data_IF_470345742600
#
_entry.id   IF_470345742600
#
_cell.length_a   1.000
_cell.length_b   1.000
_cell.length_c   1.000
_cell.angle_alpha   90.00
_cell.angle_beta   90.00
_cell.angle_gamma   90.00
#
_symmetry.space_group_name_H-M   'P 1'
#
loop_
_entity.id
_entity.type
_entity.pdbx_description
1 polymer ?
#
# COMPACT_ATOMS: atom_id res chain seq x y z
N UNK A 1 18.81 21.19 65.41
CA UNK A 1 17.99 20.60 64.81
C UNK A 1 18.04 21.74 63.46
N UNK A 2 18.87 22.43 62.76
CA UNK A 2 18.52 23.51 61.34
C UNK A 2 18.89 22.97 59.83
N UNK A 3 18.00 23.21 59.46
CA UNK A 3 18.44 22.99 57.83
C UNK A 3 18.34 24.06 57.20
N UNK A 4 19.71 24.08 56.59
CA UNK A 4 19.81 25.11 55.80
C UNK A 4 18.97 24.69 54.35
N UNK A 5 18.60 25.49 54.16
CA UNK A 5 17.84 25.71 52.68
C UNK A 5 18.59 25.75 51.40
N UNK A 6 18.78 25.47 50.31
CA UNK A 6 19.83 26.02 49.73
C UNK A 6 19.05 27.35 48.16
N UNK A 7 19.39 28.43 48.61
CA UNK A 7 19.47 29.07 47.71
C UNK A 7 19.72 28.97 46.34
N UNK A 8 18.71 28.63 45.87
CA UNK A 8 18.48 28.48 44.26
C UNK A 8 18.77 29.75 43.49
N UNK A 9 19.95 29.87 43.24
CA UNK A 9 19.97 31.51 42.07
C UNK A 9 19.93 30.23 40.88
N UNK A 10 18.31 31.12 40.08
CA UNK A 10 18.47 30.88 38.42
C UNK A 10 19.24 31.71 38.13
N UNK A 11 19.94 31.05 36.83
CA UNK A 11 21.20 31.73 35.70
C UNK A 11 20.38 32.39 35.03
N UNK A 12 20.30 34.39 35.17
CA UNK A 12 19.43 35.11 34.04
C UNK A 12 19.51 34.21 32.27
N UNK A 13 21.19 33.75 32.18
CA UNK A 13 21.43 33.50 30.73
C UNK A 13 20.02 32.11 30.47
N UNK A 14 19.27 31.68 31.22
CA UNK A 14 18.35 30.71 30.86
C UNK A 14 16.84 31.30 30.31
N UNK A 15 16.92 32.43 31.16
CA UNK A 15 15.30 33.03 31.04
C UNK A 15 15.65 33.48 29.25
N UNK A 16 16.74 34.59 29.11
CA UNK A 16 16.75 34.65 27.57
C UNK A 16 16.64 34.43 26.42
N UNK A 17 17.20 32.88 26.71
CA UNK A 17 17.07 32.03 25.48
C UNK A 17 16.06 31.29 25.49
N UNK A 18 15.05 31.32 26.56
CA UNK A 18 13.76 30.91 25.84
C UNK A 18 12.75 31.78 25.74
N UNK A 19 12.98 33.34 25.87
CA UNK A 19 12.23 34.45 25.10
C UNK A 19 12.64 34.26 23.87
N UNK A 20 13.58 33.76 23.04
CA UNK A 20 14.49 34.12 22.35
C UNK A 20 13.73 32.83 21.20
N UNK A 21 13.02 31.43 21.67
CA UNK A 21 12.65 30.37 21.28
C UNK A 21 11.45 30.72 20.48
N UNK A 22 10.73 31.26 21.93
CA UNK A 22 9.33 31.49 21.76
C UNK A 22 9.22 32.34 20.68
N UNK A 23 9.81 33.89 20.57
CA UNK A 23 9.82 34.84 19.43
C UNK A 23 9.83 34.32 18.09
N UNK A 24 10.90 32.92 17.81
CA UNK A 24 10.98 32.65 16.28
C UNK A 24 10.00 31.53 16.17
N UNK A 25 9.18 30.89 17.43
CA UNK A 25 8.14 30.28 16.83
C UNK A 25 7.25 30.62 16.90
N UNK A 26 6.60 31.96 16.95
CA UNK A 26 5.41 32.65 16.98
C UNK A 26 5.80 33.42 15.26
N UNK A 27 6.73 33.86 15.11
CA UNK A 27 7.07 34.21 13.47
C UNK A 27 6.85 33.23 12.81
N UNK A 28 7.40 31.48 12.52
CA UNK A 28 7.13 30.53 12.01
C UNK A 28 5.69 30.73 11.79
N UNK A 29 4.96 30.60 12.81
CA UNK A 29 3.32 30.35 12.98
C UNK A 29 2.75 31.39 12.04
N UNK A 30 3.45 32.52 11.76
CA UNK A 30 2.47 34.07 11.13
C UNK A 30 3.23 33.47 9.83
N UNK A 31 4.13 33.19 9.41
CA UNK A 31 4.73 32.70 7.88
C UNK A 31 4.04 31.71 7.45
N UNK A 32 3.44 30.42 8.23
CA UNK A 32 2.63 29.55 7.42
C UNK A 32 1.40 29.23 7.62
N UNK A 33 0.26 30.74 8.32
CA UNK A 33 -0.49 31.25 7.93
C UNK A 33 -0.83 32.04 6.93
N UNK A 34 0.33 32.71 6.34
CA UNK A 34 -0.01 33.89 5.61
C UNK A 34 0.53 32.89 3.81
N UNK A 35 1.08 31.67 3.97
CA UNK A 35 1.11 31.19 2.94
C UNK A 35 -0.15 30.29 1.81
N UNK A 36 0.19 30.89 0.72
CA UNK A 36 -1.29 30.84 -0.24
C UNK A 36 -2.05 29.45 -0.35
N UNK A 37 -1.06 28.38 0.26
CA UNK A 37 -1.33 26.96 0.02
C UNK A 37 -2.12 26.72 1.83
N UNK A 38 -2.14 27.20 2.52
CA UNK A 38 -3.24 27.08 3.59
C UNK A 38 -4.37 27.51 3.78
N UNK A 39 -4.43 28.25 3.06
CA UNK A 39 -5.67 29.08 2.36
C UNK A 39 -6.56 27.85 1.38
N UNK A 40 -5.97 27.13 1.06
CA UNK A 40 -6.71 26.00 -0.23
C UNK A 40 -7.45 25.15 1.29
N UNK A 41 -9.21 24.64 0.52
CA UNK A 41 -10.06 23.86 1.01
C UNK A 41 -9.22 22.49 0.98
N UNK A 42 -10.03 22.18 2.41
CA UNK A 42 -9.09 20.62 2.88
C UNK A 42 -9.52 19.76 1.90
N UNK A 43 -10.27 19.69 0.77
CA UNK A 43 -9.98 18.65 -0.44
C UNK A 43 -9.22 19.27 -0.78
N UNK A 44 -8.62 19.90 -1.54
CA UNK A 44 -7.58 20.42 -2.47
C UNK A 44 -6.06 19.66 -2.00
N UNK A 45 -5.92 20.04 -0.45
CA UNK A 45 -4.96 20.04 0.46
C UNK A 45 -4.91 18.37 0.37
N UNK A 46 -5.75 17.32 1.04
CA UNK A 46 -6.21 15.98 0.76
C UNK A 46 -5.54 15.68 -0.66
N UNK A 47 -5.93 16.11 -1.65
CA UNK A 47 -5.38 15.70 -3.06
C UNK A 47 -4.43 15.87 -3.50
N UNK A 48 -3.84 16.82 -2.91
CA UNK A 48 -2.09 17.17 -2.93
C UNK A 48 -1.21 16.22 -2.50
N UNK A 49 -1.98 16.45 -1.31
CA UNK A 49 -1.40 15.02 -0.12
C UNK A 49 -1.36 14.12 -0.45
N UNK A 50 -2.04 13.11 -1.17
CA UNK A 50 -2.42 11.94 -1.89
C UNK A 50 -1.57 11.82 -2.91
N UNK A 51 -1.52 13.04 -4.02
CA UNK A 51 -0.53 13.02 -4.97
C UNK A 51 1.11 12.78 -4.52
N UNK A 52 1.68 13.21 -3.57
CA UNK A 52 2.36 13.50 -2.81
C UNK A 52 3.18 12.19 -2.41
N UNK A 53 2.14 11.08 -1.18
CA UNK A 53 2.50 10.26 -0.92
C UNK A 53 3.20 9.41 -1.49
N UNK A 54 3.02 9.69 -3.29
CA UNK A 54 3.26 8.72 -4.40
C UNK A 54 4.61 8.80 -4.17
N UNK A 55 5.46 9.85 -4.23
CA UNK A 55 6.60 9.65 -4.37
C UNK A 55 7.35 10.14 -2.88
N UNK A 56 7.23 10.08 -1.73
CA UNK A 56 7.32 10.41 -0.30
C UNK A 56 6.94 9.53 0.59
N UNK A 57 7.70 8.64 1.26
CA UNK A 57 6.89 8.15 2.79
C UNK A 57 6.21 9.07 3.21
N UNK A 58 5.36 8.97 3.91
CA UNK A 58 4.55 9.81 4.76
C UNK A 58 5.38 10.03 6.23
N UNK A 59 5.78 9.18 6.70
CA UNK A 59 6.77 9.96 7.96
C UNK A 59 7.83 11.19 6.99
N UNK A 60 8.14 11.15 6.28
CA UNK A 60 9.23 12.31 5.77
C UNK A 60 7.74 13.61 5.85
N UNK A 61 6.21 13.36 5.05
CA UNK A 61 5.41 14.67 5.11
C UNK A 61 5.46 14.84 6.64
N UNK A 62 5.13 13.85 7.30
CA UNK A 62 4.36 14.25 8.43
C UNK A 62 5.59 14.79 9.53
N UNK A 63 6.45 14.72 9.36
CA UNK A 63 7.44 15.61 10.26
C UNK A 63 8.13 17.18 9.86
N UNK A 64 7.99 16.65 8.31
CA UNK A 64 8.48 18.13 7.31
C UNK A 64 6.74 19.41 7.23
N UNK A 65 5.75 18.63 6.98
CA UNK A 65 4.71 19.48 7.47
C UNK A 65 4.18 20.45 8.46
N UNK A 66 3.56 21.59 8.43
CA UNK A 66 3.35 22.18 9.47
C UNK A 66 1.68 21.31 10.15
N UNK A 67 1.43 22.08 11.33
CA UNK A 67 0.64 21.24 12.28
C UNK A 67 -0.96 21.40 11.42
N UNK A 68 -1.08 22.35 11.04
CA UNK A 68 -2.45 22.14 10.18
C UNK A 68 -2.40 21.08 9.05
N UNK A 69 -1.64 21.18 8.43
CA UNK A 69 -1.60 19.65 7.50
C UNK A 69 -1.40 18.65 7.99
N UNK A 70 -0.57 18.29 9.12
CA UNK A 70 -0.49 16.83 9.75
C UNK A 70 -1.69 16.65 10.44
N UNK A 71 -2.40 17.24 10.96
CA UNK A 71 -4.18 17.47 11.58
C UNK A 71 -4.69 16.53 10.33
N UNK A 72 -4.89 17.54 9.09
CA UNK A 72 -5.58 17.27 8.04
C UNK A 72 -5.72 16.12 7.58
N UNK A 73 -4.27 15.23 7.78
CA UNK A 73 -3.92 13.88 6.47
C UNK A 73 -4.25 13.06 8.09
N UNK A 74 -3.82 13.22 9.56
CA UNK A 74 -4.65 12.04 10.55
C UNK A 74 -6.16 12.15 10.15
N UNK A 75 -6.76 13.60 10.45
CA UNK A 75 -8.07 13.13 10.23
C UNK A 75 -9.04 12.85 8.86
N UNK A 76 -8.36 12.37 7.90
CA UNK A 76 -8.46 11.87 6.59
C UNK A 76 -8.06 10.46 6.50
N UNK A 77 -9.19 9.36 6.61
CA UNK A 77 -8.51 7.66 6.61
C UNK A 77 -8.30 7.53 4.99
N UNK A 78 -8.81 8.34 4.23
CA UNK A 78 -8.79 7.96 2.67
C UNK A 78 -7.35 7.98 2.58
N UNK A 79 -6.52 8.77 2.74
CA UNK A 79 -5.15 8.50 2.12
C UNK A 79 -4.29 7.84 2.95
N UNK A 80 -4.79 7.00 3.87
CA UNK A 80 -4.07 5.86 4.56
C UNK A 80 -4.92 4.25 3.80
N UNK A 81 -5.88 4.60 2.88
CA UNK A 81 -6.19 3.48 2.33
C UNK A 81 -5.74 2.67 1.72
N UNK A 82 -4.71 3.24 0.84
CA UNK A 82 -3.48 3.26 0.06
C UNK A 82 -1.93 2.99 0.34
N UNK A 83 -1.66 1.32 0.29
CA UNK A 83 -0.63 0.88 1.02
C UNK A 83 0.51 0.36 0.27
N UNK A 84 1.38 1.55 -0.06
CA UNK A 84 2.29 1.40 -1.42
C UNK A 84 3.89 0.34 -0.23
N UNK A 85 4.18 -0.86 -0.32
CA UNK A 85 4.85 -1.56 0.17
C UNK A 85 6.32 -1.32 -0.99
N UNK A 86 7.05 -0.62 -0.51
CA UNK A 86 8.54 -0.61 -1.34
C UNK A 86 9.68 -1.33 -0.32
N UNK A 87 10.88 -1.25 -0.82
CA UNK A 87 12.03 -1.57 -0.61
C UNK A 87 12.62 -1.16 1.05
N UNK A 88 12.23 0.13 0.95
CA UNK A 88 12.60 0.85 2.05
C UNK A 88 11.51 0.99 2.71
N UNK A 89 10.14 0.12 2.68
CA UNK A 89 8.94 0.48 3.49
C UNK A 89 9.10 0.22 4.99
N UNK A 90 8.96 1.09 6.02
CA UNK A 90 9.35 0.56 7.12
C UNK A 90 7.47 -0.20 7.62
N UNK A 91 8.43 -1.10 9.16
CA UNK A 91 7.10 -1.58 9.50
C UNK A 91 6.51 -0.44 10.35
N UNK A 92 6.46 0.53 11.07
CA UNK A 92 6.35 1.53 11.94
C UNK A 92 5.24 1.87 10.83
N UNK A 93 5.69 2.44 9.80
CA UNK A 93 4.86 2.83 8.37
C UNK A 93 3.78 2.45 8.41
N UNK A 94 3.82 0.90 8.27
CA UNK A 94 2.43 -0.17 7.66
C UNK A 94 1.32 0.19 8.81
N UNK A 95 1.98 -0.22 10.57
CA UNK A 95 1.53 -0.03 11.85
C UNK A 95 0.51 1.22 11.40
N UNK A 96 1.10 2.49 10.98
CA UNK A 96 0.25 4.16 11.62
C UNK A 96 -0.34 4.29 9.96
N UNK A 97 -0.22 3.40 8.86
CA UNK A 97 -1.28 3.36 7.66
C UNK A 97 -2.89 2.45 8.61
N UNK A 98 -1.84 1.46 9.08
CA UNK A 98 -3.32 0.10 9.43
C UNK A 98 -4.32 1.04 10.28
N UNK A 99 -3.81 1.88 11.53
CA UNK A 99 -4.31 2.51 12.89
C UNK A 99 -5.10 3.62 11.75
N UNK A 100 -4.56 4.59 11.04
CA UNK A 100 -5.05 5.55 10.33
C UNK A 100 -6.05 5.52 9.39
N UNK A 101 -6.18 4.49 8.84
CA UNK A 101 -7.19 3.89 7.62
C UNK A 101 -8.52 3.81 8.22
N UNK A 102 -8.71 3.43 9.66
CA UNK A 102 -10.04 3.40 10.31
C UNK A 102 -10.71 1.41 9.95
N UNK A 103 -11.72 1.61 9.49
CA UNK A 103 -12.19 0.83 8.70
C UNK A 103 -12.72 0.85 7.29
N UNK A 104 -12.00 1.78 6.48
CA UNK A 104 -11.67 1.46 5.12
C UNK A 104 -11.39 0.73 4.86
N UNK A 105 -11.71 0.49 3.29
CA UNK A 105 -10.71 -0.82 2.77
C UNK A 105 -9.94 -0.92 2.06
N UNK A 106 -9.11 -1.38 2.28
CA UNK A 106 -7.27 -1.30 1.72
C UNK A 106 -6.89 -1.39 0.51
N UNK A 107 -6.47 -0.51 -0.28
CA UNK A 107 -5.56 -0.67 -1.39
C UNK A 107 -4.29 -1.10 -1.39
N UNK A 108 -3.28 -2.63 -1.42
CA UNK A 108 -2.49 -2.35 -1.28
C UNK A 108 -1.32 -2.99 -2.37
N UNK A 109 -0.38 -2.50 -2.53
CA UNK A 109 0.47 -2.19 -3.87
C UNK A 109 1.88 -2.62 -3.49
N UNK A 110 2.02 -3.49 -3.98
CA UNK A 110 3.58 -4.56 -3.84
C UNK A 110 4.61 -3.75 -4.44
N UNK A 111 5.89 -3.16 -4.66
CA UNK A 111 6.88 -3.48 -5.80
C UNK A 111 8.13 -4.16 -5.32
N UNK A 112 8.67 -4.43 -6.33
CA UNK A 112 10.20 -4.77 -6.73
C UNK A 112 10.24 -5.82 -5.67
N UNK A 113 9.71 -6.82 -5.13
CA UNK A 113 9.77 -7.55 -4.47
C UNK A 113 10.57 -8.87 -4.75
N UNK A 114 12.27 -8.36 -4.08
CA UNK A 114 13.26 -9.42 -4.72
C UNK A 114 14.22 -10.08 -3.86
N UNK A 115 13.81 -9.54 -2.39
CA UNK A 115 14.45 -10.25 -1.19
C UNK A 115 12.93 -10.82 -0.38
N UNK A 116 13.56 -12.18 0.51
CA UNK A 116 12.48 -12.66 1.42
C UNK A 116 12.01 -12.00 2.53
N UNK A 117 12.56 -11.33 3.31
CA UNK A 117 12.45 -10.27 3.94
C UNK A 117 11.18 -9.62 3.93
N UNK A 118 11.11 -9.28 2.50
CA UNK A 118 9.38 -8.59 2.36
C UNK A 118 8.41 -9.27 2.42
N UNK A 119 8.31 -10.48 1.79
CA UNK A 119 7.33 -11.46 2.34
C UNK A 119 6.82 -11.50 3.27
N UNK A 120 7.42 -10.98 4.35
CA UNK A 120 6.98 -11.50 5.80
C UNK A 120 6.18 -10.57 6.35
N UNK A 121 6.42 -9.44 5.64
CA UNK A 121 5.51 -8.05 5.68
C UNK A 121 4.67 -7.93 4.87
N UNK A 122 4.30 -8.22 3.94
CA UNK A 122 3.15 -8.24 2.44
C UNK A 122 2.62 -9.51 3.72
N UNK A 123 2.98 -10.46 4.03
CA UNK A 123 2.11 -11.36 4.61
C UNK A 123 1.39 -11.16 6.21
N UNK A 124 2.38 -10.34 6.94
CA UNK A 124 1.84 -9.90 8.17
C UNK A 124 0.26 -8.95 7.41
N UNK A 125 0.86 -7.77 6.10
CA UNK A 125 -0.54 -6.78 6.23
C UNK A 125 -1.50 -7.92 5.87
N UNK A 126 -1.45 -8.85 4.92
CA UNK A 126 -2.28 -9.70 4.03
C UNK A 126 -3.19 -10.75 5.77
N UNK A 127 -2.73 -11.16 6.09
CA UNK A 127 -3.16 -11.58 7.56
C UNK A 127 -3.74 -10.66 8.21
N UNK A 128 -3.38 -9.37 9.01
CA UNK A 128 -3.72 -8.41 9.38
C UNK A 128 -5.32 -8.00 9.57
N UNK A 129 -5.03 -7.51 8.34
CA UNK A 129 -6.11 -6.78 7.28
C UNK A 129 -6.82 -7.88 6.34
N UNK A 130 -7.27 -9.02 6.75
CA UNK A 130 -7.78 -9.82 5.40
C UNK A 130 -9.03 -8.81 5.18
N UNK A 131 -9.87 -8.60 6.04
CA UNK A 131 -11.15 -8.16 6.16
C UNK A 131 -11.39 -6.87 5.71
N UNK A 132 -10.37 -6.26 5.00
CA UNK A 132 -10.62 -4.60 4.64
C UNK A 132 -9.91 -4.99 3.43
N UNK A 133 -9.11 -5.88 3.08
CA UNK A 133 -8.35 -6.07 1.90
C UNK A 133 -9.63 -5.79 0.75
N UNK A 134 -9.47 -5.23 -0.36
CA UNK A 134 -10.45 -5.14 -1.60
C UNK A 134 -9.39 -4.91 -2.90
N UNK A 135 -8.18 -4.39 -2.90
CA UNK A 135 -7.91 -4.29 -4.06
C UNK A 135 -6.20 -4.41 -3.86
N UNK A 136 -5.47 -5.65 -3.86
CA UNK A 136 -3.75 -6.24 -4.27
C UNK A 136 -3.44 -6.22 -5.61
N UNK A 137 -2.33 -5.51 -5.62
CA UNK A 137 -1.23 -5.12 -6.58
C UNK A 137 -0.21 -6.06 -6.04
N UNK A 138 0.14 -7.04 -7.00
CA UNK A 138 1.39 -7.54 -6.41
C UNK A 138 2.68 -7.98 -7.58
N UNK A 139 4.14 -7.10 -7.51
CA UNK A 139 5.12 -6.58 -8.43
C UNK A 139 6.05 -8.19 -7.70
N UNK A 140 6.41 -9.01 -8.07
CA UNK A 140 7.07 -9.69 -7.80
C UNK A 140 7.65 -10.55 -8.40
N UNK A 141 8.75 -11.79 -8.36
CA UNK A 141 9.00 -12.79 -9.25
C UNK A 141 7.73 -13.81 -9.03
N UNK A 142 7.34 -14.83 -9.66
CA UNK A 142 6.79 -16.16 -9.69
C UNK A 142 6.72 -16.38 -8.47
N UNK A 143 7.56 -17.06 -8.07
CA UNK A 143 8.28 -17.89 -6.83
C UNK A 143 7.37 -17.17 -5.56
N UNK A 144 7.77 -15.58 -4.90
CA UNK A 144 7.27 -15.30 -3.93
C UNK A 144 5.78 -14.60 -4.62
N UNK A 145 5.20 -14.63 -5.90
CA UNK A 145 3.77 -14.71 -5.83
C UNK A 145 3.16 -16.37 -5.46
N UNK A 146 3.59 -17.41 -6.10
CA UNK A 146 3.39 -18.51 -5.24
C UNK A 146 3.29 -18.69 -3.86
N UNK A 147 4.39 -18.18 -3.26
CA UNK A 147 4.50 -18.34 -1.44
C UNK A 147 3.44 -17.84 -0.86
N UNK A 148 2.45 -16.37 -1.58
CA UNK A 148 2.21 -15.48 -1.04
C UNK A 148 0.24 -15.60 -1.73
N UNK A 149 0.18 -16.70 -2.88
CA UNK A 149 -1.26 -16.98 -3.09
C UNK A 149 -2.19 -17.91 -1.51
N UNK A 150 -1.44 -18.31 -0.89
CA UNK A 150 -2.21 -19.01 0.36
C UNK A 150 -2.79 -17.85 1.21
N UNK A 151 -2.08 -16.77 1.33
CA UNK A 151 -1.99 -16.01 2.22
C UNK A 151 -3.48 -15.03 1.11
N UNK A 152 -3.44 -15.11 -0.29
CA UNK A 152 -4.51 -14.30 -1.24
C UNK A 152 -5.77 -15.36 -0.63
N UNK A 153 -5.47 -16.44 -0.78
CA UNK A 153 -6.71 -17.20 -0.88
C UNK A 153 -7.56 -16.89 0.55
N UNK A 154 -7.14 -16.59 1.53
CA UNK A 154 -7.59 -16.07 2.70
C UNK A 154 -8.30 -14.61 3.18
N UNK A 155 -8.11 -13.91 1.97
CA UNK A 155 -8.70 -12.67 1.72
C UNK A 155 -9.66 -13.30 1.09
N UNK A 156 -9.72 -14.22 0.02
CA UNK A 156 -10.60 -14.04 -1.25
C UNK A 156 -11.86 -13.42 -0.95
N UNK A 157 -12.40 -13.26 0.27
CA UNK A 157 -13.88 -12.82 0.06
C UNK A 157 -13.92 -11.06 0.23
N UNK A 158 -13.02 -10.78 0.11
CA UNK A 158 -12.58 -8.94 0.23
C UNK A 158 -12.34 -8.89 -0.84
N UNK A 159 -11.23 -9.69 -1.99
CA UNK A 159 -10.87 -9.00 -2.78
C UNK A 159 -12.20 -8.33 -4.02
N UNK A 160 -11.68 -7.41 -4.53
CA UNK A 160 -12.42 -6.92 -5.69
C UNK A 160 -11.40 -6.18 -6.85
N UNK A 161 -10.48 -6.16 -6.73
CA UNK A 161 -9.46 -6.00 -7.67
C UNK A 161 -8.13 -6.81 -7.44
N UNK A 162 -7.46 -7.49 -8.20
CA UNK A 162 -6.30 -8.18 -8.09
C UNK A 162 -5.06 -8.09 -9.59
N UNK A 163 -4.24 -7.91 -9.40
CA UNK A 163 -3.13 -7.24 -9.98
C UNK A 163 -1.80 -8.07 -9.66
N UNK A 164 -1.40 -8.97 -10.73
CA UNK A 164 -0.42 -10.04 -10.62
C UNK A 164 0.53 -9.48 -11.96
N UNK A 165 1.19 -8.95 -11.20
CA UNK A 165 2.81 -8.91 -12.42
C UNK A 165 4.10 -9.19 -12.14
N UNK A 166 4.11 -10.39 -12.58
CA UNK A 166 5.21 -11.35 -12.50
C UNK A 166 7.02 -10.43 -13.12
N UNK A 167 7.63 -10.46 -12.47
CA UNK A 167 9.24 -9.42 -12.73
C UNK A 167 10.18 -10.61 -13.14
N UNK A 168 10.16 -10.38 -14.38
CA UNK A 168 11.66 -10.90 -14.70
C UNK A 168 13.10 -10.46 -14.01
N UNK A 169 13.23 -11.63 -13.02
CA UNK A 169 14.46 -11.61 -12.45
C UNK A 169 14.83 -12.49 -13.62
N UNK A 170 16.59 -11.92 -14.33
CA UNK A 170 17.22 -12.68 -15.26
C UNK A 170 17.37 -14.14 -15.55
N UNK A 171 16.81 -14.72 -14.60
CA UNK A 171 16.86 -16.50 -14.87
C UNK A 171 15.05 -16.20 -16.12
N UNK A 172 15.64 -16.59 -17.37
CA UNK A 172 14.51 -17.16 -18.01
C UNK A 172 14.00 -18.62 -17.70
N UNK A 173 14.72 -19.55 -16.69
CA UNK A 173 14.21 -21.12 -16.60
C UNK A 173 13.17 -20.91 -15.24
N UNK A 174 11.69 -20.45 -15.60
CA UNK A 174 10.78 -20.43 -15.00
C UNK A 174 10.27 -21.90 -15.32
N UNK A 175 10.34 -22.64 -14.47
CA UNK A 175 10.11 -24.09 -14.20
C UNK A 175 8.71 -24.47 -14.72
N UNK A 176 8.15 -25.33 -15.32
CA UNK A 176 6.83 -25.48 -15.77
C UNK A 176 5.84 -25.50 -14.74
N UNK A 177 4.72 -24.73 -14.40
CA UNK A 177 3.81 -24.68 -13.77
C UNK A 177 3.33 -26.03 -13.42
N UNK A 178 3.57 -26.11 -11.78
CA UNK A 178 2.71 -27.38 -11.02
C UNK A 178 0.98 -27.46 -11.03
N UNK A 179 1.05 -28.86 -10.87
CA UNK A 179 -0.22 -28.58 -10.73
C UNK A 179 -1.10 -28.00 -9.51
N UNK A 180 -0.15 -27.65 -8.70
CA UNK A 180 -0.69 -26.89 -7.16
C UNK A 180 -1.14 -24.85 -7.19
N UNK A 181 -0.06 -24.83 -9.10
CA UNK A 181 -0.31 -23.48 -8.78
C UNK A 181 -1.33 -23.22 -9.74
N UNK A 182 -2.73 -23.01 -9.04
CA UNK A 182 -4.03 -22.80 -9.21
C UNK A 182 -4.42 -21.63 -8.50
N UNK A 183 -4.80 -20.19 -9.38
CA UNK A 183 -5.40 -19.26 -8.81
C UNK A 183 -6.58 -19.36 -7.83
N UNK A 184 -6.64 -19.10 -6.20
CA UNK A 184 -7.93 -19.59 -5.69
C UNK A 184 -9.17 -18.37 -6.07
N UNK A 185 -10.54 -19.28 -5.97
CA UNK A 185 -11.27 -18.37 -6.14
C UNK A 185 -11.85 -17.39 -5.17
N UNK A 186 -11.80 -16.17 -5.72
CA UNK A 186 -12.20 -14.78 -5.27
C UNK A 186 -13.66 -14.77 -5.91
N UNK A 187 -14.69 -15.07 -4.82
CA UNK A 187 -16.08 -14.17 -4.88
C UNK A 187 -16.35 -13.36 -5.09
N UNK A 188 -16.32 -12.13 -4.98
CA UNK A 188 -16.17 -10.90 -5.39
C UNK A 188 -15.42 -10.10 -6.38
N UNK A 189 -14.31 -10.93 -6.73
CA UNK A 189 -13.57 -10.10 -8.06
C UNK A 189 -14.08 -9.91 -9.10
N UNK A 190 -14.16 -8.57 -9.13
CA UNK A 190 -14.19 -7.49 -10.38
C UNK A 190 -13.37 -7.53 -11.76
N UNK A 191 -11.97 -7.07 -11.10
CA UNK A 191 -11.01 -6.90 -12.09
C UNK A 191 -10.16 -7.60 -11.85
N UNK A 192 -9.11 -8.49 -12.80
CA UNK A 192 -8.11 -9.22 -12.55
C UNK A 192 -7.67 -8.73 -13.60
N UNK A 193 -6.06 -8.35 -13.40
CA UNK A 193 -5.02 -8.03 -14.00
C UNK A 193 -3.67 -9.02 -14.05
N UNK A 194 -3.39 -9.61 -15.16
CA UNK A 194 -2.54 -10.68 -15.12
C UNK A 194 -0.76 -9.86 -16.25
N UNK A 195 -0.21 -9.85 -15.67
CA UNK A 195 0.87 -9.22 -16.24
C UNK A 195 2.38 -10.41 -16.64
N UNK A 196 2.90 -10.42 -17.82
CA UNK A 196 3.73 -11.59 -18.13
C UNK A 196 3.40 -12.90 -17.77
N UNK A 197 2.04 -13.24 -17.14
CA UNK A 197 1.89 -14.50 -16.80
C UNK A 197 1.74 -15.41 -17.99
N UNK A 198 2.54 -16.99 -18.24
CA UNK A 198 2.14 -17.64 -18.57
C UNK A 198 0.58 -18.00 -18.49
N UNK A 199 0.01 -18.57 -19.60
CA UNK A 199 -1.18 -19.28 -19.06
C UNK A 199 -2.00 -20.24 -18.03
N UNK A 200 -0.40 -20.91 -17.89
CA UNK A 200 -0.80 -22.16 -16.68
C UNK A 200 -1.58 -22.31 -15.46
N UNK A 201 -1.76 -21.13 -14.81
CA UNK A 201 -2.42 -20.84 -13.76
C UNK A 201 -3.75 -20.54 -13.83
N UNK A 202 -4.46 -20.00 -14.78
CA UNK A 202 -5.97 -20.25 -14.63
C UNK A 202 -6.41 -21.72 -15.45
N UNK A 203 -6.66 -22.55 -14.42
CA UNK A 203 -7.68 -23.89 -13.60
C UNK A 203 -8.74 -23.89 -14.93
N UNK A 204 -9.28 -24.54 -15.12
CA UNK A 204 -11.17 -24.68 -15.69
C UNK A 204 -11.91 -24.33 -14.24
N UNK A 205 -11.38 -24.56 -13.41
CA UNK A 205 -11.97 -24.03 -12.17
C UNK A 205 -12.19 -22.62 -11.75
N UNK A 206 -11.36 -21.77 -12.28
CA UNK A 206 -11.48 -20.50 -11.79
C UNK A 206 -13.19 -19.74 -12.19
N UNK A 207 -13.66 -19.42 -11.30
CA UNK A 207 -14.28 -18.62 -11.94
C UNK A 207 -15.65 -17.86 -11.25
N UNK A 208 -14.80 -16.86 -10.99
CA UNK A 208 -15.06 -15.12 -10.38
C UNK A 208 -16.24 -15.36 -10.57
N UNK A 209 -17.88 -15.34 -9.95
CA UNK A 209 -19.11 -14.71 -10.45
C UNK A 209 -18.96 -13.50 -11.10
N UNK A 210 -18.52 -12.67 -10.45
CA UNK A 210 -18.76 -11.04 -10.72
C UNK A 210 -17.46 -10.68 -11.40
N UNK A 211 -16.88 -11.30 -12.10
CA UNK A 211 -15.78 -10.41 -12.78
C UNK A 211 -16.14 -9.98 -14.22
N UNK A 212 -16.26 -8.76 -14.24
CA UNK A 212 -16.12 -7.82 -14.62
C UNK A 212 -15.30 -7.44 -15.86
N UNK A 213 -14.43 -7.23 -15.56
CA UNK A 213 -13.25 -6.83 -16.22
C UNK A 213 -11.79 -7.64 -16.52
N UNK A 214 -11.43 -8.66 -17.19
CA UNK A 214 -10.07 -9.01 -17.17
C UNK A 214 -8.92 -8.88 -18.17
N UNK A 215 -7.51 -8.12 -17.62
CA UNK A 215 -6.88 -8.29 -19.01
C UNK A 215 -5.49 -9.01 -18.95
N UNK A 216 -4.59 -9.58 -19.70
CA UNK A 216 -3.38 -9.99 -19.90
C UNK A 216 -2.89 -9.53 -20.79
N UNK A 217 -1.75 -8.82 -20.10
CA UNK A 217 -0.58 -8.47 -20.44
C UNK A 217 0.64 -9.29 -20.93
N UNK A 218 0.90 -9.95 -21.99
CA UNK A 218 2.15 -11.27 -22.02
C UNK A 218 2.98 -10.80 -23.40
N UNK A 219 3.80 -11.34 -23.02
CA UNK A 219 4.95 -10.47 -24.30
C UNK A 219 4.86 -11.89 -25.07
N UNK A 220 3.77 -11.77 -25.71
CA UNK A 220 3.02 -13.22 -26.97
C UNK A 220 3.29 -14.23 -26.36
N UNK A 221 2.28 -15.17 -26.66
CA UNK A 221 2.56 -16.29 -26.10
C UNK A 221 2.85 -17.32 -27.30
N UNK A 222 3.32 -18.27 -27.46
CA UNK A 222 2.96 -19.65 -28.44
C UNK A 222 1.64 -19.84 -28.96
N UNK A 223 1.39 -20.16 -30.32
CA UNK A 223 -0.50 -19.81 -30.55
C UNK A 223 -1.05 -20.99 -29.34
N UNK A 224 -0.73 -21.96 -28.67
CA UNK A 224 -1.51 -23.10 -28.29
C UNK A 224 -1.81 -22.18 -26.41
N UNK A 225 -0.91 -21.70 -26.47
CA UNK A 225 -1.42 -20.97 -25.32
C UNK A 225 -2.75 -19.77 -24.91
N UNK A 226 -2.85 -19.32 -26.61
CA UNK A 226 -3.62 -18.36 -26.66
C UNK A 226 -5.12 -19.25 -26.66
N UNK A 227 -4.91 -20.29 -27.38
CA UNK A 227 -6.72 -21.18 -27.86
C UNK A 227 -6.56 -21.39 -26.15
N UNK A 228 -6.41 -21.68 -25.08
CA UNK A 228 -6.40 -22.26 -24.21
C UNK A 228 -7.65 -21.22 -23.12
N UNK A 229 -6.47 -19.99 -23.10
CA UNK A 229 -6.93 -18.99 -22.51
C UNK A 229 -8.30 -18.29 -23.22
N UNK A 230 -8.29 -18.32 -25.06
CA UNK A 230 -9.55 -17.90 -25.08
C UNK A 230 -10.98 -18.62 -24.78
N UNK A 231 -10.54 -20.08 -24.62
CA UNK A 231 -11.48 -21.54 -24.11
C UNK A 231 -12.08 -20.63 -22.98
N UNK A 232 -11.08 -20.65 -21.72
CA UNK A 232 -11.50 -20.44 -20.74
C UNK A 232 -12.18 -18.84 -20.22
N UNK A 233 -12.14 -18.15 -21.24
CA UNK A 233 -12.65 -16.41 -21.31
C UNK A 233 -13.78 -16.80 -21.95
N UNK A 234 -14.31 -17.45 -23.06
CA UNK A 234 -14.92 -17.58 -23.64
C UNK A 234 -16.30 -18.45 -22.73
N UNK A 235 -15.90 -19.60 -22.14
CA UNK A 235 -16.63 -20.21 -20.92
C UNK A 235 -17.33 -18.96 -19.54
N UNK A 236 -16.70 -18.30 -19.34
CA UNK A 236 -16.74 -17.25 -18.58
C UNK A 236 -17.61 -16.17 -19.04
N UNK A 237 -17.69 -15.72 -20.48
CA UNK A 237 -18.44 -14.70 -21.11
C UNK A 237 -19.65 -15.20 -21.13
N UNK A 238 -19.78 -17.01 -21.42
CA UNK A 238 -21.26 -17.17 -21.78
C UNK A 238 -22.20 -17.37 -20.65
N UNK A 239 -21.56 -16.80 -19.16
CA UNK A 239 -21.85 -17.57 -18.54
C UNK A 239 -23.17 -16.12 -17.36
N UNK A 240 -22.59 -14.88 -18.21
CA UNK A 240 -23.09 -13.55 -17.99
C UNK A 240 -23.80 -13.10 -18.83
#
# INVERSE_FOLDING_TARGET
>A
MSTASPSHSQDPSIETVQLEEEDVALRLIDRNTLSPITQLPAELLTRIFYLSLQFVEADGLTRTSTRHWRNLVLESPQLWSEVHIRNDTRVEYLDLVCKNSKAIPLHVEVFDMDYSSRVDRVRHILRTEMERLSSVSLHAPIYILRSLLPDLKACSNTIEFLDLVVTLTGLWHVSPATAGDTLPDFPKLRHLRLHHWHTLFITPTFHPPFLARMEIFSHVPEKPVTVALFTALRNVASTL
#
